data_IF_003825795860
#
_entry.id   IF_003825795860
#
_cell.length_a   1.000
_cell.length_b   1.000
_cell.length_c   1.000
_cell.angle_alpha   90.00
_cell.angle_beta   90.00
_cell.angle_gamma   90.00
#
_symmetry.space_group_name_H-M   'P 1'
#
loop_
_entity.id
_entity.type
_entity.pdbx_description
1 polymer ?
#
# COMPACT_ATOMS: atom_id res chain seq x y z
N UNK A 1 -14.43 -4.94 -9.08
CA UNK A 1 -13.19 -4.03 -8.87
C UNK A 1 -13.59 -3.32 -7.85
N UNK A 2 -12.99 -3.69 -6.52
CA UNK A 2 -13.42 -2.06 -5.29
C UNK A 2 -12.22 -1.44 -5.35
N UNK A 3 -12.20 -0.39 -5.03
CA UNK A 3 -11.20 0.46 -4.51
C UNK A 3 -11.86 1.88 -3.78
N UNK A 4 -12.15 1.91 -2.82
CA UNK A 4 -13.19 2.80 -2.00
C UNK A 4 -12.57 3.41 -0.96
N UNK A 5 -12.64 4.72 -0.50
CA UNK A 5 -12.28 5.92 0.47
C UNK A 5 -13.47 6.67 0.50
N UNK A 6 -13.79 6.95 1.65
CA UNK A 6 -14.97 7.31 2.05
C UNK A 6 -14.40 8.77 2.86
N UNK A 7 -13.34 7.98 3.73
CA UNK A 7 -13.45 8.78 5.02
C UNK A 7 -11.99 9.57 5.29
N UNK A 8 -11.67 10.18 6.43
CA UNK A 8 -10.11 10.98 6.23
C UNK A 8 -9.94 10.28 7.14
N UNK A 9 -8.15 10.33 7.85
CA UNK A 9 -7.54 10.10 8.78
C UNK A 9 -8.33 10.96 10.08
N UNK A 10 -8.17 9.88 10.74
CA UNK A 10 -7.50 9.23 10.85
C UNK A 10 -8.99 8.19 11.17
N UNK A 11 -10.32 8.46 10.73
CA UNK A 11 -11.25 7.84 10.59
C UNK A 11 -11.49 6.37 9.87
N UNK A 12 -11.00 6.68 8.94
CA UNK A 12 -10.94 5.25 7.62
C UNK A 12 -10.38 4.15 8.34
N UNK A 13 -9.50 3.83 9.38
CA UNK A 13 -9.11 3.25 10.08
C UNK A 13 -9.46 2.12 10.44
N UNK A 14 -10.64 2.32 10.76
CA UNK A 14 -11.54 1.77 11.83
C UNK A 14 -12.27 -0.09 11.48
N UNK A 15 -11.77 -0.30 10.27
CA UNK A 15 -12.11 -1.57 9.76
C UNK A 15 -13.35 -2.50 10.46
N UNK A 16 -14.24 -1.86 10.67
CA UNK A 16 -15.46 -2.32 11.23
C UNK A 16 -15.75 -3.90 10.22
N UNK A 17 -15.64 -5.18 10.19
CA UNK A 17 -16.09 -6.19 9.63
C UNK A 17 -17.14 -6.36 9.02
N UNK A 18 -17.17 -6.17 7.54
CA UNK A 18 -18.63 -6.04 7.29
C UNK A 18 -18.64 -4.83 6.75
N UNK A 19 -18.12 -4.25 6.65
CA UNK A 19 -18.61 -2.67 6.35
C UNK A 19 -17.65 -2.40 5.00
N UNK A 20 -18.10 -1.71 4.22
CA UNK A 20 -17.08 -1.66 2.75
C UNK A 20 -16.51 -0.31 2.72
N UNK A 21 -17.14 0.32 3.45
CA UNK A 21 -16.17 1.33 3.16
C UNK A 21 -14.46 1.24 3.39
N UNK A 22 -14.06 2.49 3.06
CA UNK A 22 -12.28 2.27 3.01
C UNK A 22 -11.72 1.08 2.87
N UNK A 23 -12.08 -0.14 1.98
CA UNK A 23 -11.59 -1.28 1.89
C UNK A 23 -11.77 -1.41 0.56
N UNK A 24 -10.58 -1.89 0.11
CA UNK A 24 -9.67 -2.58 -1.08
C UNK A 24 -9.91 -4.28 -1.26
N UNK A 25 -9.92 -5.09 -2.39
CA UNK A 25 -9.20 -6.41 -2.16
C UNK A 25 -7.54 -6.37 -2.89
N UNK A 26 -6.70 -7.62 -2.23
CA UNK A 26 -5.80 -7.72 -1.95
C UNK A 26 -5.39 -7.53 -3.87
N UNK A 27 -6.15 -8.23 -5.21
CA UNK A 27 -6.06 -7.97 -6.61
C UNK A 27 -5.96 -6.55 -7.06
N UNK A 28 -6.98 -5.78 -6.56
CA UNK A 28 -7.17 -4.24 -6.82
C UNK A 28 -6.14 -3.29 -6.45
N UNK A 29 -5.29 -3.76 -4.98
CA UNK A 29 -4.35 -3.05 -4.65
C UNK A 29 -3.25 -2.87 -5.22
N UNK A 30 -2.63 -4.62 -5.65
CA UNK A 30 -1.55 -5.24 -5.98
C UNK A 30 -1.73 -4.14 -7.85
N UNK A 31 -2.96 -4.55 -8.65
CA UNK A 31 -3.10 -3.83 -9.79
C UNK A 31 -2.87 -2.50 -9.62
N UNK A 32 -3.26 -1.65 -8.93
CA UNK A 32 -3.04 -0.24 -8.76
C UNK A 32 -1.71 0.40 -8.51
N UNK A 33 -0.76 -0.27 -8.08
CA UNK A 33 0.35 0.00 -7.22
C UNK A 33 1.23 -0.54 -8.65
N UNK A 34 1.00 -1.79 -8.90
CA UNK A 34 1.76 -1.73 -10.75
C UNK A 34 1.08 -0.68 -11.61
N UNK A 35 0.29 -0.79 -11.77
CA UNK A 35 0.15 0.67 -12.59
C UNK A 35 0.75 2.35 -12.70
N UNK A 36 1.00 2.38 -11.11
CA UNK A 36 1.25 3.64 -11.04
C UNK A 36 2.97 3.28 -10.48
N UNK A 37 3.54 2.42 -10.37
CA UNK A 37 5.37 2.02 -10.29
C UNK A 37 6.11 0.95 -11.21
N UNK A 38 4.95 0.40 -12.02
CA UNK A 38 5.64 0.11 -13.29
C UNK A 38 5.04 0.11 -14.62
N UNK A 39 3.71 1.00 -14.47
CA UNK A 39 2.97 1.16 -15.86
C UNK A 39 2.94 3.14 -16.13
N UNK A 40 2.71 3.20 -16.84
CA UNK A 40 1.83 4.24 -17.63
C UNK A 40 0.96 5.25 -17.06
N UNK A 41 0.61 4.84 -15.41
CA UNK A 41 -0.45 5.66 -15.00
C UNK A 41 0.20 7.39 -14.80
N UNK A 42 1.36 7.39 -14.53
CA UNK A 42 2.28 8.44 -14.30
C UNK A 42 3.38 8.50 -15.13
N UNK A 43 3.73 10.11 -15.23
CA UNK A 43 4.72 10.32 -15.70
C UNK A 43 5.68 9.53 -15.44
N UNK A 44 7.23 9.79 -16.42
CA UNK A 44 8.32 9.10 -15.83
C UNK A 44 8.58 9.41 -14.42
N UNK A 45 9.01 11.10 -14.31
CA UNK A 45 9.68 11.62 -13.21
C UNK A 45 8.34 11.42 -12.20
N UNK A 46 7.40 11.52 -12.27
CA UNK A 46 5.97 11.14 -11.04
C UNK A 46 6.45 9.73 -10.68
N UNK A 47 6.70 8.71 -11.42
CA UNK A 47 7.18 7.27 -11.65
C UNK A 47 7.99 7.38 -10.36
N UNK A 48 9.11 7.87 -11.03
CA UNK A 48 10.54 7.85 -10.33
C UNK A 48 10.90 8.13 -9.07
N UNK A 49 9.91 9.24 -8.53
CA UNK A 49 9.76 9.58 -7.19
C UNK A 49 8.73 9.20 -6.52
N UNK A 50 7.47 8.06 -6.78
CA UNK A 50 7.20 7.62 -6.12
C UNK A 50 7.59 6.20 -5.44
N UNK A 51 8.57 5.37 -6.48
CA UNK A 51 9.46 4.56 -6.45
C UNK A 51 10.25 4.98 -5.32
N UNK A 52 10.77 6.25 -4.96
CA UNK A 52 11.75 6.59 -4.60
C UNK A 52 11.35 6.62 -3.22
N UNK A 53 10.36 7.25 -3.04
CA UNK A 53 9.76 7.42 -1.54
C UNK A 53 8.81 6.16 -1.13
N UNK A 54 8.66 5.02 -1.79
CA UNK A 54 8.67 4.07 -1.21
C UNK A 54 9.67 2.60 -0.75
N UNK A 55 10.52 2.66 -1.68
CA UNK A 55 12.01 2.67 -1.05
C UNK A 55 12.48 3.06 -0.08
N UNK A 56 12.15 4.59 0.43
CA UNK A 56 12.49 5.06 1.52
C UNK A 56 11.86 4.95 2.56
N UNK A 57 11.41 4.04 2.39
CA UNK A 57 9.95 3.74 3.91
C UNK A 57 10.55 2.93 4.82
N UNK A 58 10.25 3.82 6.24
CA UNK A 58 11.32 3.53 7.37
C UNK A 58 9.93 2.24 8.22
N UNK A 59 9.25 2.17 7.67
CA UNK A 59 7.69 1.37 8.78
C UNK A 59 7.68 -0.06 8.08
N UNK A 60 8.46 -0.66 7.06
CA UNK A 60 7.97 -1.62 6.81
C UNK A 60 8.92 -2.59 6.95
N UNK A 61 10.45 -2.69 7.86
CA UNK A 61 11.58 -3.41 8.17
C UNK A 61 11.00 -4.84 8.64
N UNK A 62 9.72 -4.57 9.54
CA UNK A 62 9.52 -6.33 10.27
C UNK A 62 8.46 -6.83 9.58
N UNK A 63 7.90 -6.37 8.18
CA UNK A 63 6.79 -6.96 7.06
C UNK A 63 7.45 -8.30 6.06
N UNK A 64 7.08 -7.31 4.99
CA UNK A 64 7.54 -7.79 3.63
C UNK A 64 8.85 -8.26 3.22
N UNK A 65 9.44 -7.14 4.13
CA UNK A 65 11.29 -7.32 4.15
C UNK A 65 11.61 -7.79 4.61
N UNK A 66 11.28 -8.38 5.92
CA UNK A 66 12.24 -9.55 6.48
C UNK A 66 11.92 -10.75 5.87
N UNK A 67 10.87 -10.99 5.01
CA UNK A 67 10.73 -12.31 4.75
C UNK A 67 11.95 -12.07 3.34
N UNK A 68 12.82 -11.47 2.89
CA UNK A 68 13.04 -11.52 1.62
C UNK A 68 14.74 -11.51 1.62
N UNK A 69 14.97 -11.75 0.91
CA UNK A 69 17.11 -11.63 0.37
C UNK A 69 17.16 -10.34 0.94
N UNK A 70 18.20 -10.07 1.51
CA UNK A 70 18.85 -8.78 2.13
C UNK A 70 19.11 -8.21 0.45
N UNK A 71 19.60 -8.57 -0.57
CA UNK A 71 20.36 -8.04 -1.83
C UNK A 71 18.64 -7.13 -2.52
N UNK A 72 17.67 -7.86 -2.10
CA UNK A 72 16.44 -7.04 -2.83
C UNK A 72 16.49 -5.77 -2.14
N UNK A 73 16.03 -4.72 -3.53
CA UNK A 73 15.40 -3.46 -2.98
C UNK A 73 13.67 -3.98 -2.65
N UNK A 74 13.29 -3.40 -1.57
CA UNK A 74 12.27 -3.61 -0.97
C UNK A 74 11.51 -1.71 -1.02
N UNK A 75 10.52 -1.60 -2.01
CA UNK A 75 9.91 -0.39 -1.59
C UNK A 75 8.19 -0.85 -1.40
N UNK A 76 8.00 -0.43 0.18
CA UNK A 76 6.86 -0.77 0.50
C UNK A 76 5.95 0.24 0.70
N UNK A 77 4.49 0.16 1.33
CA UNK A 77 4.07 1.03 2.38
C UNK A 77 2.94 0.21 3.20
N UNK A 78 3.57 0.50 4.36
CA UNK A 78 2.48 -0.86 5.86
C UNK A 78 0.88 0.31 5.85
N UNK A 79 0.38 -0.22 6.50
CA UNK A 79 -0.89 -0.07 7.05
C UNK A 79 -1.40 -0.99 8.21
N UNK A 80 -2.29 -0.02 9.16
CA UNK A 80 -2.28 -1.01 10.64
C UNK A 80 -3.80 0.14 10.68
N UNK A 81 -4.28 -1.01 11.44
CA UNK A 81 -6.22 -0.37 11.54
C UNK A 81 -6.84 -1.21 12.91
N UNK A 82 -8.41 -0.99 12.84
CA UNK A 82 -9.26 -2.19 13.85
C UNK A 82 -8.87 -3.17 13.86
N UNK A 83 -9.27 -4.16 14.56
CA UNK A 83 -10.13 -4.96 14.23
C UNK A 83 -8.42 -6.28 13.83
N UNK A 84 -7.27 -5.21 14.14
CA UNK A 84 -5.94 -5.80 14.48
C UNK A 84 -5.48 -5.76 12.68
N UNK A 85 -6.00 -5.35 11.87
CA UNK A 85 -5.51 -5.21 10.31
C UNK A 85 -4.03 -4.77 10.14
N UNK A 86 -3.70 -5.85 9.79
CA UNK A 86 -2.04 -5.18 8.97
C UNK A 86 -1.88 -5.34 7.55
N UNK A 87 -0.93 -4.28 7.02
CA UNK A 87 -0.95 -4.27 5.50
C UNK A 87 0.04 -3.93 5.38
N UNK A 88 1.11 -4.58 4.35
CA UNK A 88 2.22 -3.92 3.55
C UNK A 88 2.05 -4.32 2.02
#
# INVERSE_FOLDING_TARGET
ETFRLDRTEPTLNTAIPGDPRDTTSPRAMAQTLRNLTLGKALGDSQRAQLVTWMKGNTTGAASIQAGLPASWVVGDKTGSGGYGTTND
#
